data_IF_445712284936
#
_entry.id   IF_445712284936
#
_cell.length_a   1.000
_cell.length_b   1.000
_cell.length_c   1.000
_cell.angle_alpha   90.00
_cell.angle_beta   90.00
_cell.angle_gamma   90.00
#
_symmetry.space_group_name_H-M   'P 1'
#
loop_
_entity.id
_entity.type
_entity.pdbx_description
1 polymer ?
#
# COMPACT_ATOMS: atom_id res chain seq x y z
N UNK A 1 -20.93 6.12 7.15
CA UNK A 1 -20.19 6.19 6.51
C UNK A 1 -18.83 5.61 6.12
N UNK A 2 -18.69 5.16 5.07
CA UNK A 2 -17.28 4.26 4.82
C UNK A 2 -16.38 5.09 4.89
N UNK A 3 -15.59 5.03 6.16
CA UNK A 3 -13.95 5.40 6.30
C UNK A 3 -13.37 4.62 5.67
N UNK A 4 -12.48 5.65 4.48
CA UNK A 4 -11.64 5.63 3.62
C UNK A 4 -10.61 6.09 4.67
N UNK A 5 -9.54 5.20 4.29
CA UNK A 5 -8.17 5.42 4.70
C UNK A 5 -6.94 5.65 3.98
N UNK A 6 -6.76 7.44 4.32
CA UNK A 6 -5.85 7.87 2.97
C UNK A 6 -4.00 7.02 3.62
N UNK A 7 -3.65 6.52 2.30
CA UNK A 7 -2.44 5.78 2.49
C UNK A 7 -1.72 6.55 1.92
N UNK A 8 -0.23 6.76 1.75
CA UNK A 8 0.72 7.19 1.51
C UNK A 8 1.48 6.30 1.00
N UNK A 9 1.78 5.80 -0.39
CA UNK A 9 2.34 4.60 -1.00
C UNK A 9 3.96 5.21 -1.86
N UNK A 10 4.63 4.61 -1.35
CA UNK A 10 6.30 5.11 -2.01
C UNK A 10 6.38 3.90 -2.91
N UNK A 11 6.71 3.96 -4.58
CA UNK A 11 7.56 3.00 -5.08
C UNK A 11 8.49 2.67 -4.91
N UNK A 12 9.14 1.13 -4.88
CA UNK A 12 9.55 0.46 -4.48
C UNK A 12 10.35 -0.61 -6.11
N UNK A 13 11.82 0.36 -6.18
CA UNK A 13 12.81 -0.69 -7.02
C UNK A 13 12.80 -2.06 -6.79
N UNK A 14 13.49 -2.21 -5.39
CA UNK A 14 13.91 -3.35 -4.89
C UNK A 14 13.20 -4.15 -4.43
N UNK A 15 13.26 -5.18 -4.91
CA UNK A 15 12.07 -6.64 -4.42
C UNK A 15 13.40 -7.72 -4.18
N UNK A 16 12.64 -8.65 -3.10
CA UNK A 16 13.41 -9.82 -2.79
C UNK A 16 12.91 -9.73 -1.06
N UNK A 17 13.99 -10.72 -0.44
CA UNK A 17 14.16 -11.46 1.20
C UNK A 17 14.31 -9.98 1.79
N UNK A 18 15.52 -9.68 1.38
CA UNK A 18 16.65 -8.56 2.69
C UNK A 18 15.78 -7.55 2.14
N UNK A 19 15.71 -6.90 1.22
CA UNK A 19 15.43 -5.38 1.09
C UNK A 19 13.96 -5.47 1.84
N UNK A 20 12.96 -6.84 1.64
CA UNK A 20 11.73 -6.39 2.56
C UNK A 20 11.84 -7.01 3.90
N UNK A 21 12.93 -7.34 4.61
CA UNK A 21 12.88 -6.87 5.94
C UNK A 21 13.70 -5.74 6.46
N UNK A 22 14.66 -5.02 6.00
CA UNK A 22 14.86 -3.98 5.77
C UNK A 22 13.56 -3.11 5.68
N UNK A 23 13.27 -3.34 4.70
CA UNK A 23 11.68 -2.02 4.94
C UNK A 23 10.58 -1.97 6.01
N UNK A 24 10.85 -3.81 6.45
CA UNK A 24 9.48 -3.83 7.63
C UNK A 24 10.58 -3.34 8.86
N UNK A 25 11.45 -3.26 9.00
CA UNK A 25 12.44 -3.11 10.18
C UNK A 25 12.45 -1.10 9.93
N UNK A 26 12.14 -0.75 8.61
CA UNK A 26 11.69 0.90 9.26
C UNK A 26 10.26 1.02 9.28
N UNK A 27 9.38 0.53 9.53
CA UNK A 27 8.50 0.72 9.83
C UNK A 27 7.43 1.00 8.85
N UNK A 28 7.80 0.40 7.41
CA UNK A 28 7.13 0.55 6.15
C UNK A 28 6.88 -1.26 5.65
N UNK A 29 5.85 -1.76 5.22
CA UNK A 29 5.23 -2.97 4.83
C UNK A 29 5.30 -2.93 3.40
N UNK A 30 5.53 -4.02 2.69
CA UNK A 30 6.00 -4.13 1.35
C UNK A 30 4.39 -4.90 0.94
N UNK A 31 4.17 -4.13 0.17
CA UNK A 31 3.04 -4.17 -0.87
C UNK A 31 2.71 -4.41 -2.39
N UNK A 32 1.96 -4.94 -3.25
CA UNK A 32 1.84 -4.69 -4.21
C UNK A 32 0.23 -4.13 -4.65
N UNK A 33 -0.01 -3.33 -5.58
CA UNK A 33 -1.10 -2.86 -5.76
C UNK A 33 -1.30 -3.31 -7.79
N UNK A 34 -2.42 -4.43 -7.51
CA UNK A 34 -2.91 -4.60 -8.95
C UNK A 34 -4.30 -3.97 -9.29
N UNK A 35 -4.41 -4.49 -10.06
CA UNK A 35 -6.17 -4.34 -10.91
C UNK A 35 -5.93 -4.00 -12.21
N UNK A 36 -7.16 -3.52 -12.85
CA UNK A 36 -8.07 -3.13 -13.98
C UNK A 36 -7.39 -1.61 -14.36
N UNK A 37 -7.13 -0.87 -13.43
CA UNK A 37 -7.03 0.52 -13.37
C UNK A 37 -5.93 0.99 -13.22
N UNK A 38 -4.33 0.01 -13.36
CA UNK A 38 -3.01 0.58 -13.32
C UNK A 38 -2.84 0.77 -14.90
N UNK A 39 -3.13 1.80 -15.28
CA UNK A 39 -2.36 2.54 -16.48
C UNK A 39 -1.60 1.68 -17.49
N UNK A 40 -0.80 0.44 -17.05
CA UNK A 40 0.29 -0.33 -17.79
C UNK A 40 0.23 -1.36 -17.32
N UNK A 41 -1.39 -2.19 -17.18
CA UNK A 41 -2.00 -3.44 -17.11
C UNK A 41 -1.27 -4.22 -15.95
N UNK A 42 -0.16 -3.78 -15.25
CA UNK A 42 0.96 -4.33 -14.48
C UNK A 42 0.60 -4.14 -12.80
N UNK A 43 1.55 -5.01 -12.14
CA UNK A 43 1.44 -4.94 -10.91
C UNK A 43 2.63 -4.18 -10.71
N UNK A 44 2.55 -3.48 -9.44
CA UNK A 44 3.13 -1.92 -9.08
C UNK A 44 3.59 -2.48 -7.04
N UNK A 45 4.91 -2.59 -7.00
CA UNK A 45 5.35 -3.14 -6.06
C UNK A 45 5.45 -1.27 -5.14
N UNK A 46 4.64 -1.18 -4.09
CA UNK A 46 4.45 -0.25 -3.08
C UNK A 46 5.47 -0.90 -1.62
N UNK A 47 5.85 0.32 -1.33
CA UNK A 47 6.22 0.32 0.24
C UNK A 47 5.24 1.29 1.21
N UNK A 48 4.17 0.73 1.99
CA UNK A 48 2.93 1.24 2.74
C UNK A 48 3.59 1.36 4.21
N UNK A 49 3.00 2.70 5.19
CA UNK A 49 3.17 2.80 6.31
C UNK A 49 2.54 1.47 7.27
N UNK A 50 3.55 0.93 8.07
CA UNK A 50 3.11 -0.50 8.91
C UNK A 50 1.81 0.27 9.50
N UNK A 51 1.52 1.13 10.06
CA UNK A 51 0.87 2.03 11.43
C UNK A 51 -0.52 1.75 10.91
N UNK A 52 -0.88 2.90 9.66
CA UNK A 52 -1.93 2.77 9.37
C UNK A 52 -2.97 1.97 9.10
N UNK A 53 -1.72 0.77 8.47
CA UNK A 53 -2.33 -0.72 7.55
C UNK A 53 -3.12 -1.34 8.67
N UNK A 54 -1.88 -1.20 10.40
CA UNK A 54 -2.04 -2.18 11.41
C UNK A 54 -3.65 -1.78 12.24
N UNK A 55 -3.72 -0.18 12.04
CA UNK A 55 -4.92 0.55 12.70
C UNK A 55 -6.09 0.40 11.62
N UNK A 56 -5.87 0.40 10.77
CA UNK A 56 -7.38 -0.13 9.71
C UNK A 56 -7.25 -1.46 9.51
N UNK A 57 -7.15 -2.62 9.84
CA UNK A 57 -7.02 -4.11 10.43
C UNK A 57 -7.89 -4.71 11.39
N UNK A 58 -7.33 -3.49 12.84
CA UNK A 58 -7.81 -3.62 13.74
C UNK A 58 -9.22 -2.83 14.11
N UNK A 59 -9.49 -2.19 13.20
CA UNK A 59 -11.50 -1.15 12.87
C UNK A 59 -12.24 -1.10 11.69
N UNK A 60 -11.51 -1.71 10.84
CA UNK A 60 -12.33 -1.80 9.64
C UNK A 60 -12.58 -3.25 9.37
N UNK A 61 -11.77 -4.14 10.16
CA UNK A 61 -11.22 -5.74 9.45
C UNK A 61 -10.63 -5.92 8.27
N UNK A 62 -10.96 -6.98 7.66
CA UNK A 62 -9.59 -7.87 6.72
C UNK A 62 -10.17 -7.25 5.33
N UNK A 63 -11.27 -6.31 5.26
CA UNK A 63 -11.43 -5.42 3.66
C UNK A 63 -11.87 -4.28 3.96
N UNK A 64 -10.60 -3.08 4.08
CA UNK A 64 -10.98 -1.77 3.84
C UNK A 64 -10.72 -0.90 2.59
N UNK A 65 -11.51 -0.20 2.54
CA UNK A 65 -11.00 1.02 1.19
C UNK A 65 -10.13 1.81 1.40
N UNK A 66 -9.12 1.81 0.67
CA UNK A 66 -7.87 2.81 0.85
C UNK A 66 -7.61 3.68 -0.10
N UNK A 67 -7.48 4.61 -0.14
CA UNK A 67 -7.26 6.04 -1.12
C UNK A 67 -5.71 5.84 -1.29
N UNK A 68 -4.66 5.17 -2.35
CA UNK A 68 -4.04 5.20 -2.36
C UNK A 68 -3.01 6.45 -2.73
N UNK A 69 -2.20 7.01 -2.42
CA UNK A 69 -1.44 8.35 -3.10
C UNK A 69 -0.03 7.71 -3.46
N UNK A 70 0.63 7.66 -4.41
CA UNK A 70 1.86 7.30 -5.59
C UNK A 70 1.93 8.35 -6.32
N UNK A 71 3.36 9.45 -5.38
CA UNK A 71 3.98 10.01 -6.47
C UNK A 71 3.29 11.45 -6.89
N UNK A 72 1.98 11.51 -7.02
CA UNK A 72 1.52 12.83 -7.23
C UNK A 72 -0.08 11.81 -8.24
N UNK A 73 0.15 10.42 -8.12
CA UNK A 73 -1.10 9.82 -8.90
C UNK A 73 -1.84 9.53 -7.69
N UNK A 74 -3.31 9.52 -7.88
CA UNK A 74 -4.16 9.23 -6.86
C UNK A 74 -5.02 7.94 -7.10
N UNK A 75 -4.10 6.77 -6.64
CA UNK A 75 -5.55 5.51 -7.32
C UNK A 75 -5.99 4.49 -5.74
N UNK A 76 -7.60 4.67 -6.56
CA UNK A 76 -8.34 4.01 -5.33
C UNK A 76 -7.85 2.31 -5.35
N UNK A 77 -7.71 1.81 -4.42
CA UNK A 77 -7.72 0.30 -4.53
C UNK A 77 -8.99 0.13 -3.58
N UNK A 78 -9.37 -1.65 -3.98
CA UNK A 78 -10.58 -1.91 -3.87
C UNK A 78 -10.04 -3.63 -3.22
#
# INVERSE_FOLDING_TARGET
>A
MADNVDLQAQERAERGKNSARRLRASGMTPAVLYGEGNEAGGSTALAIPTKIVDYTLHHSGDNALYNIAIDGDTSTAR
#
